data_IF_594608898754
#
_entry.id   IF_594608898754
#
_cell.length_a   1.000
_cell.length_b   1.000
_cell.length_c   1.000
_cell.angle_alpha   90.00
_cell.angle_beta   90.00
_cell.angle_gamma   90.00
#
_symmetry.space_group_name_H-M   'P 1'
#
loop_
_entity.id
_entity.type
_entity.pdbx_description
1 polymer ?
#
# COMPACT_ATOMS: atom_id res chain seq x y z
N UNK A 1 24.75 77.55 17.44
CA UNK A 1 23.50 76.92 18.43
C UNK A 1 22.01 77.87 17.53
N UNK A 2 21.61 77.36 16.78
CA UNK A 2 20.01 78.43 16.82
C UNK A 2 19.38 77.17 15.14
N UNK A 3 18.93 76.62 15.66
CA UNK A 3 17.43 76.19 15.30
C UNK A 3 16.96 76.29 13.51
N UNK A 4 16.68 75.19 12.99
CA UNK A 4 15.95 75.03 12.20
C UNK A 4 14.47 73.68 12.35
N UNK A 5 13.50 74.80 12.49
CA UNK A 5 11.91 73.98 11.83
C UNK A 5 11.71 72.54 12.43
N UNK A 6 10.74 72.66 13.01
CA UNK A 6 9.12 71.70 13.16
C UNK A 6 8.30 72.01 11.36
N UNK A 7 8.70 70.36 10.80
CA UNK A 7 7.45 70.36 9.65
C UNK A 7 6.84 69.02 9.67
N UNK A 8 5.67 69.09 9.81
CA UNK A 8 4.87 68.16 10.55
C UNK A 8 4.28 66.79 9.47
N UNK A 9 3.77 65.33 10.70
CA UNK A 9 3.39 63.95 9.61
C UNK A 9 3.83 63.52 8.53
N UNK A 10 3.77 62.64 9.07
CA UNK A 10 3.83 61.27 7.92
C UNK A 10 3.68 59.67 9.15
N UNK A 11 2.75 59.78 9.92
CA UNK A 11 2.57 58.38 10.67
C UNK A 11 1.68 57.34 9.62
N UNK A 12 2.69 56.87 9.20
CA UNK A 12 2.71 55.46 8.05
C UNK A 12 1.51 54.72 8.89
N UNK A 13 0.51 54.29 8.89
CA UNK A 13 -0.46 53.91 9.31
C UNK A 13 0.23 52.12 9.97
N UNK A 14 0.09 52.12 11.16
CA UNK A 14 0.45 50.83 12.19
C UNK A 14 -0.61 50.00 11.51
N UNK A 15 -0.78 49.04 10.61
CA UNK A 15 -1.67 48.27 10.22
C UNK A 15 -0.80 47.08 10.03
N UNK A 16 0.50 47.07 10.55
CA UNK A 16 1.17 45.42 10.52
C UNK A 16 1.38 44.74 12.04
N UNK A 17 -0.03 45.17 12.58
CA UNK A 17 -0.26 44.25 13.86
C UNK A 17 -1.72 43.85 13.82
N UNK A 18 -2.49 44.06 13.08
CA UNK A 18 -3.91 43.16 12.88
C UNK A 18 -3.50 41.98 12.79
N UNK A 19 -2.62 41.67 12.56
CA UNK A 19 -3.04 39.90 12.23
C UNK A 19 -2.74 39.02 13.21
N UNK A 20 -2.32 39.52 14.42
CA UNK A 20 -2.17 38.57 15.65
C UNK A 20 -3.28 38.46 16.13
N UNK A 21 -4.97 39.54 16.04
CA UNK A 21 -6.01 38.17 16.65
C UNK A 21 -6.54 37.17 16.09
N UNK A 22 -6.17 36.77 14.96
CA UNK A 22 -6.87 35.78 14.60
C UNK A 22 -5.61 34.71 14.60
N UNK A 23 -6.19 33.62 15.91
CA UNK A 23 -5.31 32.71 16.01
C UNK A 23 -5.35 31.68 14.88
N UNK A 24 -4.42 31.35 13.71
CA UNK A 24 -4.33 30.88 12.96
C UNK A 24 -4.32 29.34 13.00
N UNK A 25 -5.61 28.75 13.83
CA UNK A 25 -6.04 27.46 14.03
C UNK A 25 -5.63 26.66 12.85
N UNK A 26 -6.20 27.38 11.71
CA UNK A 26 -5.88 26.30 10.68
C UNK A 26 -4.79 25.89 10.30
N UNK A 27 -3.91 26.58 10.25
CA UNK A 27 -2.59 26.63 10.51
C UNK A 27 -1.97 25.49 11.70
N UNK A 28 -2.47 25.79 13.03
CA UNK A 28 -1.93 24.85 13.71
C UNK A 28 -2.83 23.61 13.47
N UNK A 29 -4.06 22.69 13.52
CA UNK A 29 -4.96 22.05 13.40
C UNK A 29 -4.47 21.14 11.99
N UNK A 30 -3.73 21.71 10.79
CA UNK A 30 -2.71 21.49 9.76
C UNK A 30 -1.43 20.68 10.33
N UNK A 31 -0.43 21.72 11.05
CA UNK A 31 0.51 21.01 11.49
C UNK A 31 0.08 19.76 12.76
N UNK A 32 -0.93 20.22 13.05
CA UNK A 32 -1.19 18.92 14.23
C UNK A 32 -1.25 17.31 13.15
N UNK A 33 -2.00 17.61 12.48
CA UNK A 33 -3.07 16.08 11.29
C UNK A 33 -1.21 15.58 10.99
N UNK A 34 -0.32 17.15 9.88
CA UNK A 34 0.89 16.02 9.75
C UNK A 34 1.60 15.35 10.94
N UNK A 35 1.69 16.10 12.25
CA UNK A 35 2.22 15.52 13.19
C UNK A 35 2.19 13.96 13.68
N UNK A 36 0.39 14.08 13.76
CA UNK A 36 0.03 12.56 13.56
C UNK A 36 0.10 11.31 12.79
N UNK A 37 0.33 12.00 11.32
CA UNK A 37 0.26 10.99 10.08
C UNK A 37 1.44 10.73 10.13
N UNK A 38 3.15 11.32 10.48
CA UNK A 38 4.29 10.78 10.82
C UNK A 38 4.11 10.16 11.97
N UNK A 39 3.44 10.51 13.15
CA UNK A 39 3.66 9.95 13.83
C UNK A 39 3.01 7.80 13.97
N UNK A 40 2.40 7.70 13.32
CA UNK A 40 1.82 6.82 12.95
C UNK A 40 2.54 6.31 11.43
N UNK A 41 3.17 6.68 11.13
CA UNK A 41 4.20 6.13 9.52
C UNK A 41 5.44 5.87 10.61
N UNK A 42 6.07 6.46 11.86
CA UNK A 42 6.98 6.16 12.68
C UNK A 42 6.50 4.27 13.33
N UNK A 43 5.38 4.47 13.61
CA UNK A 43 4.72 3.38 14.75
C UNK A 43 5.14 2.54 13.60
N UNK A 44 4.14 2.57 12.38
CA UNK A 44 3.99 1.12 11.21
C UNK A 44 5.77 1.23 11.26
N UNK A 45 6.93 1.54 10.68
CA UNK A 45 7.90 1.32 10.27
C UNK A 45 8.87 0.53 11.34
N UNK A 46 8.86 0.75 13.06
CA UNK A 46 8.96 1.00 13.93
C UNK A 46 8.37 -1.00 14.30
N UNK A 47 7.39 -1.45 14.29
CA UNK A 47 6.46 -2.49 13.77
C UNK A 47 7.17 -3.49 12.93
N UNK A 48 7.19 -2.55 11.85
CA UNK A 48 7.43 -3.49 10.23
C UNK A 48 9.36 -3.91 10.54
N UNK A 49 10.12 -3.10 11.12
CA UNK A 49 11.28 -3.47 11.87
C UNK A 49 11.32 -4.68 12.66
N UNK A 50 10.64 -4.27 13.98
CA UNK A 50 10.43 -5.82 14.32
C UNK A 50 10.03 -6.95 14.06
N UNK A 51 9.04 -7.15 13.01
CA UNK A 51 8.67 -8.17 12.27
C UNK A 51 10.15 -8.59 11.23
N UNK A 52 10.92 -7.70 10.22
CA UNK A 52 11.78 -8.35 9.51
C UNK A 52 13.15 -8.88 10.73
N UNK A 53 13.12 -8.16 12.27
CA UNK A 53 14.66 -8.83 12.65
C UNK A 53 13.67 -10.54 13.37
N UNK A 54 12.73 -10.61 13.25
CA UNK A 54 11.58 -11.81 14.04
C UNK A 54 11.94 -12.66 12.97
N UNK A 55 12.26 -12.30 10.82
CA UNK A 55 11.91 -12.97 10.17
C UNK A 55 13.59 -14.13 10.05
N UNK A 56 12.94 -15.45 9.46
CA UNK A 56 13.84 -15.90 8.69
C UNK A 56 14.58 -15.39 7.60
N UNK A 57 15.87 -15.88 6.70
CA UNK A 57 16.85 -15.79 6.42
C UNK A 57 15.80 -15.94 4.55
N UNK A 58 15.86 -15.04 3.82
CA UNK A 58 14.98 -15.58 2.60
C UNK A 58 15.49 -16.86 1.89
N UNK A 59 16.79 -17.19 1.63
CA UNK A 59 16.98 -18.66 1.47
C UNK A 59 16.46 -19.57 2.45
N UNK A 60 15.80 -19.99 3.52
CA UNK A 60 15.03 -20.97 3.80
C UNK A 60 14.09 -20.85 3.29
N UNK A 61 12.81 -19.76 3.21
CA UNK A 61 11.76 -19.90 2.41
C UNK A 61 12.20 -19.82 1.17
N UNK A 62 12.63 -19.46 0.68
CA UNK A 62 12.96 -20.30 -0.73
C UNK A 62 13.04 -21.78 -0.96
N UNK A 63 14.13 -22.08 0.06
CA UNK A 63 14.46 -23.55 -0.21
C UNK A 63 12.99 -24.53 0.09
N UNK A 64 11.97 -24.23 1.25
CA UNK A 64 10.80 -24.63 1.29
C UNK A 64 9.92 -24.64 0.30
N UNK A 65 9.82 -23.17 -0.42
CA UNK A 65 9.00 -22.92 -1.08
C UNK A 65 9.50 -23.91 -2.81
N UNK A 66 10.68 -24.15 -2.79
CA UNK A 66 11.38 -24.99 -3.94
C UNK A 66 10.98 -26.64 -3.28
N UNK A 67 11.01 -26.89 -2.13
CA UNK A 67 10.58 -28.38 -1.81
C UNK A 67 9.10 -28.59 -2.05
N UNK A 68 8.51 -27.35 -1.66
CA UNK A 68 6.40 -27.85 -1.88
C UNK A 68 6.55 -27.77 -3.41
N UNK A 69 7.36 -26.79 -4.35
CA UNK A 69 6.70 -26.77 -5.62
C UNK A 69 7.59 -28.21 -5.99
N UNK A 70 8.89 -28.83 -6.03
CA UNK A 70 9.15 -30.03 -6.08
C UNK A 70 8.24 -31.59 -6.08
N UNK A 71 7.92 -31.22 -4.88
CA UNK A 71 7.37 -32.79 -4.40
C UNK A 71 5.55 -32.47 -4.68
N UNK A 72 4.97 -31.71 -4.75
CA UNK A 72 3.55 -31.49 -5.46
C UNK A 72 3.80 -31.45 -7.18
N UNK A 73 3.39 -32.56 -7.44
CA UNK A 73 3.14 -32.48 -9.41
C UNK A 73 1.97 -31.74 -9.66
N UNK A 74 2.02 -30.53 -10.32
CA UNK A 74 1.10 -29.88 -11.08
C UNK A 74 0.76 -29.99 -12.49
N UNK A 75 -0.63 -30.60 -12.31
CA UNK A 75 -1.48 -31.35 -13.88
C UNK A 75 -1.26 -30.16 -14.66
N UNK A 76 -0.97 -28.90 -14.75
CA UNK A 76 -1.37 -28.00 -15.61
C UNK A 76 0.42 -27.82 -16.14
N UNK A 77 1.15 -28.36 -15.48
CA UNK A 77 2.75 -28.25 -15.92
C UNK A 77 2.88 -29.65 -17.17
N UNK A 78 3.45 -28.92 -17.92
CA UNK A 78 4.00 -30.09 -19.09
C UNK A 78 5.14 -30.98 -18.59
N UNK A 79 5.66 -30.79 -17.34
CA UNK A 79 6.82 -31.49 -16.87
C UNK A 79 6.20 -32.05 -15.45
N UNK A 80 4.80 -32.83 -15.56
CA UNK A 80 4.53 -33.32 -14.51
C UNK A 80 5.29 -34.70 -14.17
N UNK A 81 6.10 -34.53 -13.17
CA UNK A 81 6.80 -35.61 -12.89
C UNK A 81 6.06 -36.56 -11.84
N UNK A 82 5.27 -37.20 -12.20
CA UNK A 82 3.99 -38.13 -11.32
C UNK A 82 3.46 -38.80 -11.88
N UNK A 83 2.45 -40.13 -11.78
CA UNK A 83 1.52 -41.15 -12.50
C UNK A 83 0.19 -39.59 -13.17
N UNK A 84 -0.07 -40.39 -13.80
CA UNK A 84 -1.16 -39.56 -14.48
C UNK A 84 -2.40 -39.89 -13.47
N UNK A 85 -3.32 -39.13 -13.23
CA UNK A 85 -4.13 -38.90 -12.32
C UNK A 85 -5.25 -38.96 -13.18
N UNK A 86 -6.24 -39.95 -13.08
CA UNK A 86 -7.45 -40.55 -13.87
C UNK A 86 -8.26 -39.79 -13.77
N UNK A 87 -8.72 -39.29 -12.49
CA UNK A 87 -9.67 -38.27 -12.01
C UNK A 87 -9.95 -36.86 -12.75
N UNK A 88 -8.69 -36.04 -13.04
CA UNK A 88 -8.19 -35.15 -13.78
C UNK A 88 -8.84 -35.20 -15.12
N UNK A 89 -9.29 -36.21 -15.55
CA UNK A 89 -9.70 -36.27 -16.93
C UNK A 89 -10.68 -35.92 -16.86
N UNK A 90 -12.00 -35.83 -15.80
CA UNK A 90 -13.09 -35.27 -15.79
C UNK A 90 -13.24 -33.34 -15.84
N UNK A 91 -12.08 -33.25 -16.05
CA UNK A 91 -11.66 -31.44 -15.75
C UNK A 91 -10.76 -31.10 -17.35
N UNK A 92 -10.36 -31.39 -17.90
CA UNK A 92 -9.71 -31.42 -19.00
C UNK A 92 -9.99 -32.25 -20.34
N UNK A 93 -11.07 -33.74 -20.83
CA UNK A 93 -11.57 -34.17 -21.35
C UNK A 93 -12.72 -33.12 -21.63
N UNK A 94 -13.08 -32.14 -22.63
CA UNK A 94 -14.06 -31.66 -22.90
C UNK A 94 -15.55 -32.68 -22.72
N UNK A 95 -16.71 -32.00 -22.94
CA UNK A 95 -18.09 -32.61 -22.65
C UNK A 95 -17.65 -33.68 -23.33
N UNK A 96 -18.02 -35.35 -22.39
CA UNK A 96 -17.84 -36.25 -23.15
C UNK A 96 -19.15 -36.17 -23.79
N UNK A 97 -18.97 -36.65 -25.05
CA UNK A 97 -20.26 -36.74 -25.96
C UNK A 97 -20.88 -37.76 -25.41
N UNK A 98 -21.65 -37.77 -24.41
CA UNK A 98 -22.94 -38.89 -24.43
C UNK A 98 -23.46 -38.86 -25.53
N UNK A 99 -23.50 -39.80 -26.40
CA UNK A 99 -24.34 -40.27 -27.43
C UNK A 99 -25.18 -39.28 -28.49
N UNK A 100 -24.57 -38.36 -28.95
CA UNK A 100 -25.61 -37.12 -28.51
C UNK A 100 -26.99 -37.31 -28.77
N UNK A 101 -27.88 -36.70 -27.95
CA UNK A 101 -29.11 -37.09 -28.10
C UNK A 101 -29.64 -36.44 -29.30
N UNK A 102 -30.54 -37.56 -30.25
CA UNK A 102 -30.70 -37.37 -31.59
C UNK A 102 -32.50 -36.16 -31.28
N UNK A 103 -32.09 -35.90 -30.13
CA UNK A 103 -33.52 -35.20 -30.15
C UNK A 103 -33.57 -33.96 -31.17
N UNK A 104 -34.79 -34.02 -31.93
CA UNK A 104 -35.04 -32.83 -32.97
C UNK A 104 -35.62 -31.76 -32.62
N UNK A 105 -35.05 -30.84 -32.68
CA UNK A 105 -36.23 -29.35 -31.85
C UNK A 105 -37.01 -29.17 -32.92
N UNK A 106 -38.00 -29.02 -32.76
CA UNK A 106 -39.42 -29.39 -33.30
C UNK A 106 -39.10 -27.55 -32.78
#
# INVERSE_FOLDING_TARGET
METVAVVDSGAAPLVRLQSIGVTDTRGKHRVQAELKRLEQEARSLEEELDQLEKMDAASISCKEMLNIVETKSDPLLSLTVGPLNPQWDRWFEGPQEVQGCSCLIM
#
